data_IF_980713146477
#
_entry.id   IF_980713146477
#
_cell.length_a   1.000
_cell.length_b   1.000
_cell.length_c   1.000
_cell.angle_alpha   90.00
_cell.angle_beta   90.00
_cell.angle_gamma   90.00
#
_symmetry.space_group_name_H-M   'P 1'
#
loop_
_entity.id
_entity.type
_entity.pdbx_description
1 polymer ?
#
# COMPACT_ATOMS: atom_id res chain seq x y z
N UNK A 1 8.02 13.53 7.13
CA UNK A 1 6.60 12.70 6.63
C UNK A 1 5.76 13.66 5.30
N UNK A 2 5.91 14.67 4.96
CA UNK A 2 5.15 15.40 4.14
C UNK A 2 6.50 15.63 2.93
N UNK A 3 7.70 16.64 4.00
CA UNK A 3 9.18 16.71 3.27
C UNK A 3 9.81 15.52 2.61
N UNK A 4 9.69 14.21 2.97
CA UNK A 4 10.19 12.96 2.63
C UNK A 4 9.52 12.43 1.17
N UNK A 5 7.50 12.41 1.85
CA UNK A 5 7.11 11.76 0.79
C UNK A 5 7.16 12.49 -0.44
N UNK A 6 6.76 13.74 -0.35
CA UNK A 6 7.27 14.69 -1.57
C UNK A 6 8.09 15.06 -2.30
N UNK A 7 9.60 14.63 -1.52
CA UNK A 7 10.89 14.81 -1.89
C UNK A 7 11.62 16.30 -2.21
N UNK A 8 11.19 17.06 -1.28
CA UNK A 8 11.37 18.37 -1.19
C UNK A 8 12.23 18.77 -0.08
N UNK A 9 13.30 19.67 -1.12
CA UNK A 9 14.66 19.82 -0.29
C UNK A 9 14.48 21.27 0.11
N UNK A 10 13.17 21.65 0.68
CA UNK A 10 13.05 23.02 1.48
C UNK A 10 11.64 22.75 2.65
N UNK A 11 11.58 23.36 3.40
CA UNK A 11 10.68 23.19 4.73
C UNK A 11 9.70 23.74 4.07
N UNK A 12 8.68 22.74 4.27
CA UNK A 12 7.01 23.07 4.25
C UNK A 12 6.11 23.63 5.18
N UNK A 13 5.72 25.02 5.25
CA UNK A 13 5.02 25.90 5.90
C UNK A 13 3.56 25.15 6.88
N UNK A 14 3.40 25.02 7.71
CA UNK A 14 1.85 24.67 8.12
C UNK A 14 0.82 24.71 7.34
N UNK A 15 0.69 26.08 6.66
CA UNK A 15 -0.49 26.50 6.21
C UNK A 15 -0.76 26.12 4.73
N UNK A 16 1.10 25.45 3.74
CA UNK A 16 1.36 24.80 2.82
C UNK A 16 0.05 23.60 2.10
N UNK A 17 -0.40 24.01 1.27
CA UNK A 17 -1.64 22.59 0.46
C UNK A 17 -1.03 21.88 0.07
N UNK A 18 -1.23 20.44 0.50
CA UNK A 18 -0.57 19.08 0.34
C UNK A 18 -0.34 19.42 -1.62
N UNK A 19 -1.65 19.59 -1.94
CA UNK A 19 -2.38 19.40 -3.69
C UNK A 19 -1.37 20.17 -4.38
N UNK A 20 -1.01 21.82 -3.62
CA UNK A 20 0.05 22.81 -4.58
C UNK A 20 0.93 22.53 -4.65
N UNK A 21 1.71 21.81 -3.17
CA UNK A 21 3.50 21.41 -3.65
C UNK A 21 3.38 20.59 -4.19
N UNK A 22 2.88 19.52 -5.33
CA UNK A 22 2.83 18.19 -5.75
C UNK A 22 2.32 17.11 -5.27
N UNK A 23 1.49 17.12 -4.24
CA UNK A 23 1.13 16.01 -3.43
C UNK A 23 0.01 15.52 -4.89
N UNK A 24 -0.25 14.19 -4.78
CA UNK A 24 -1.37 13.44 -5.31
C UNK A 24 -2.07 12.58 -4.43
N UNK A 25 -3.01 11.70 -5.07
CA UNK A 25 -3.37 10.75 -4.72
C UNK A 25 -2.70 9.28 -4.24
N UNK A 26 -1.15 9.32 -4.65
CA UNK A 26 -0.54 8.16 -4.19
C UNK A 26 0.29 8.46 -3.05
N UNK A 27 0.77 10.03 -3.32
CA UNK A 27 1.59 10.66 -1.99
C UNK A 27 0.86 10.30 -0.79
N UNK A 28 -0.89 10.73 -1.19
CA UNK A 28 -1.41 10.96 0.20
C UNK A 28 -1.97 9.58 0.98
N UNK A 29 -1.95 8.37 0.10
CA UNK A 29 -2.03 6.90 0.46
C UNK A 29 -0.38 6.83 1.08
N UNK A 30 0.71 7.05 1.09
CA UNK A 30 1.80 6.76 1.43
C UNK A 30 1.90 7.45 2.81
N UNK A 31 1.61 8.93 3.05
CA UNK A 31 1.66 10.05 3.74
C UNK A 31 0.90 9.46 4.96
N UNK A 32 -0.62 9.06 4.97
CA UNK A 32 -1.46 8.32 5.46
C UNK A 32 -1.26 7.17 6.01
N UNK A 33 -0.57 6.13 5.16
CA UNK A 33 -0.23 4.91 6.03
C UNK A 33 1.12 5.17 6.84
N UNK A 34 2.27 6.11 6.46
CA UNK A 34 3.40 6.17 7.18
C UNK A 34 2.98 6.75 8.52
N UNK A 35 1.49 7.85 8.85
CA UNK A 35 1.30 8.39 9.91
C UNK A 35 0.85 7.72 10.76
N UNK A 36 -0.32 6.38 10.07
CA UNK A 36 -1.06 5.37 10.78
C UNK A 36 -0.03 4.39 11.38
N UNK A 37 1.52 4.15 10.54
CA UNK A 37 2.44 3.50 12.01
C UNK A 37 3.39 4.22 12.66
N UNK A 38 3.01 5.23 12.69
CA UNK A 38 3.06 6.32 14.04
C UNK A 38 2.05 6.34 15.12
N UNK A 39 0.87 5.84 14.77
CA UNK A 39 -0.36 5.65 15.95
C UNK A 39 -1.13 7.44 15.53
N UNK A 40 -0.71 7.94 14.21
CA UNK A 40 -1.58 8.83 13.69
C UNK A 40 -2.54 8.56 13.29
N UNK A 41 -4.16 8.02 13.47
CA UNK A 41 -4.97 8.02 12.89
C UNK A 41 -5.42 9.19 11.85
N UNK A 42 -5.39 8.86 10.50
CA UNK A 42 -5.70 9.72 9.39
C UNK A 42 -6.57 9.04 8.26
N UNK A 43 -7.15 9.71 7.48
CA UNK A 43 -8.08 8.93 5.91
C UNK A 43 -7.18 9.97 5.00
N UNK A 44 -7.37 9.33 3.85
CA UNK A 44 -6.88 10.01 2.23
C UNK A 44 -8.10 11.19 2.49
N UNK A 45 -9.55 10.88 2.63
CA UNK A 45 -10.09 11.38 2.54
C UNK A 45 -10.24 12.87 3.82
N UNK A 46 -9.68 12.96 4.68
CA UNK A 46 -8.90 13.95 6.01
C UNK A 46 -8.31 14.66 5.11
N UNK A 47 -7.27 14.13 4.65
CA UNK A 47 -5.88 15.00 3.95
C UNK A 47 -6.73 15.93 2.70
N UNK A 48 -7.56 14.96 2.04
CA UNK A 48 -8.03 16.05 0.97
C UNK A 48 -9.05 17.24 1.72
N UNK A 49 -9.80 16.74 3.09
CA UNK A 49 -11.08 17.89 3.40
C UNK A 49 -10.11 19.08 4.42
N UNK A 50 -8.38 18.62 4.68
CA UNK A 50 -7.73 19.42 5.50
C UNK A 50 -6.26 19.35 4.57
N UNK A 51 -6.28 20.12 3.55
CA UNK A 51 -5.05 19.72 3.05
C UNK A 51 -4.00 20.58 3.08
N UNK A 52 -4.21 21.01 4.50
CA UNK A 52 -2.55 21.64 5.24
C UNK A 52 -2.30 21.13 6.48
N UNK A 53 -1.36 21.27 6.79
CA UNK A 53 -0.43 20.21 7.65
C UNK A 53 -1.48 20.98 9.09
N UNK A 54 -1.72 22.19 9.43
CA UNK A 54 -2.42 22.80 10.43
C UNK A 54 -4.07 22.48 10.89
N UNK A 55 -4.60 22.24 9.32
CA UNK A 55 -6.15 22.59 9.36
C UNK A 55 -5.91 20.04 9.67
N UNK A 56 -5.19 19.64 9.34
CA UNK A 56 -5.25 17.83 9.16
C UNK A 56 -4.89 17.90 10.58
N UNK A 57 -4.16 18.46 11.69
CA UNK A 57 -3.28 18.76 12.90
C UNK A 57 -4.58 18.15 14.09
N UNK A 58 -5.24 19.54 13.62
CA UNK A 58 -6.65 19.76 14.33
C UNK A 58 -7.71 19.09 14.52
N UNK A 59 -7.67 17.58 13.58
CA UNK A 59 -9.07 17.14 12.96
C UNK A 59 -7.87 15.00 13.61
N UNK A 60 -6.96 15.15 13.47
CA UNK A 60 -5.69 14.07 14.37
C UNK A 60 -6.59 14.19 15.62
N UNK A 61 -8.00 12.99 16.23
CA UNK A 61 -7.53 13.08 17.84
C UNK A 61 -6.50 12.15 18.10
N UNK A 62 -5.45 12.98 18.92
CA UNK A 62 -4.70 12.82 19.76
C UNK A 62 -5.16 11.82 21.14
N UNK A 63 -6.73 11.43 21.12
CA UNK A 63 -7.03 10.89 22.17
C UNK A 63 -7.28 9.26 21.87
N UNK A 64 -6.51 8.44 22.58
CA UNK A 64 -7.21 7.36 23.14
C UNK A 64 -8.22 6.22 22.65
N UNK A 65 -8.23 6.21 21.36
CA UNK A 65 -8.40 4.60 20.49
C UNK A 65 -7.39 4.58 19.98
N UNK A 66 -6.38 3.57 20.68
CA UNK A 66 -5.15 3.00 20.20
C UNK A 66 -6.32 1.91 19.33
N UNK A 67 -6.87 2.59 17.84
CA UNK A 67 -6.72 1.28 16.96
C UNK A 67 -6.14 0.68 16.28
N UNK A 68 -5.27 -0.16 17.53
CA UNK A 68 -4.31 -1.40 17.50
C UNK A 68 -4.94 -1.69 15.97
N UNK A 69 -4.28 -1.47 15.01
CA UNK A 69 -5.02 -2.54 13.83
C UNK A 69 -4.17 -4.05 14.11
N UNK A 70 -5.15 -4.82 14.61
CA UNK A 70 -5.12 -5.98 14.29
C UNK A 70 -5.48 -6.66 13.16
N UNK A 71 -4.74 -5.95 12.27
CA UNK A 71 -3.86 -6.98 10.73
C UNK A 71 -3.21 -7.75 12.03
N UNK A 72 -3.31 -9.25 11.47
CA UNK A 72 -2.51 -10.03 11.36
C UNK A 72 -1.41 -10.43 11.01
N UNK A 73 -0.47 -10.98 11.91
CA UNK A 73 1.04 -10.48 11.69
C UNK A 73 1.83 -11.95 11.32
N UNK A 74 0.91 -12.65 11.54
CA UNK A 74 1.02 -13.76 10.72
C UNK A 74 0.91 -14.44 9.76
N UNK A 75 1.53 -15.58 9.13
CA UNK A 75 1.35 -16.07 7.69
C UNK A 75 0.05 -16.30 7.69
N UNK A 76 -0.86 -15.69 6.53
CA UNK A 76 -2.14 -15.90 5.82
C UNK A 76 -2.09 -17.12 5.54
N UNK A 77 -2.87 -18.36 5.74
CA UNK A 77 -3.46 -19.53 5.41
C UNK A 77 -4.71 -20.02 5.34
N UNK A 78 -5.45 -20.69 4.07
CA UNK A 78 -6.82 -20.84 3.64
C UNK A 78 -7.37 -20.09 3.07
N UNK A 79 -8.33 -20.50 2.29
CA UNK A 79 -9.27 -20.13 1.78
C UNK A 79 -9.63 -18.57 2.06
N UNK A 80 -10.01 -17.98 0.61
CA UNK A 80 -10.77 -16.61 0.87
C UNK A 80 -11.43 -16.26 -0.26
N UNK A 81 -12.57 -15.28 0.00
CA UNK A 81 -13.27 -14.94 -0.80
C UNK A 81 -12.56 -14.40 -2.12
N UNK A 82 -12.65 -13.89 -3.03
CA UNK A 82 -12.58 -13.31 -4.46
C UNK A 82 -13.16 -12.30 -4.07
N UNK A 83 -11.87 -10.84 -4.09
CA UNK A 83 -12.22 -9.66 -3.89
C UNK A 83 -13.13 -9.10 -4.99
N UNK A 84 -13.81 -8.08 -5.10
CA UNK A 84 -14.70 -7.54 -6.09
C UNK A 84 -14.09 -6.97 -7.69
N UNK A 85 -12.11 -6.94 -7.39
CA UNK A 85 -11.26 -6.97 -8.97
C UNK A 85 -11.18 -8.24 -9.15
N UNK A 86 -10.81 -9.43 -8.43
CA UNK A 86 -10.38 -10.59 -8.83
C UNK A 86 -11.84 -11.47 -9.67
N UNK A 87 -13.20 -10.93 -8.91
CA UNK A 87 -14.43 -11.43 -9.49
C UNK A 87 -14.80 -10.61 -10.60
N UNK A 88 -14.18 -9.82 -10.96
CA UNK A 88 -14.61 -9.22 -12.43
C UNK A 88 -13.30 -9.65 -13.08
N UNK A 89 -12.35 -10.02 -13.27
CA UNK A 89 -11.47 -10.50 -13.65
C UNK A 89 -11.32 -11.72 -14.67
N UNK A 90 -12.04 -12.57 -13.41
CA UNK A 90 -12.31 -14.09 -14.00
C UNK A 90 -14.02 -13.83 -14.83
N UNK A 91 -14.80 -13.54 -14.33
CA UNK A 91 -15.88 -12.70 -14.93
C UNK A 91 -15.84 -12.34 -16.52
N UNK A 92 -14.51 -11.51 -16.84
CA UNK A 92 -14.07 -11.54 -17.90
C UNK A 92 -13.95 -12.36 -19.19
N UNK A 93 -13.52 -13.66 -18.49
CA UNK A 93 -13.67 -14.73 -19.41
C UNK A 93 -12.20 -14.76 -20.75
N UNK A 94 -10.86 -13.83 -20.07
CA UNK A 94 -9.88 -14.24 -20.91
C UNK A 94 -9.64 -15.32 -21.25
N UNK A 95 -9.06 -15.25 -22.91
CA UNK A 95 -8.33 -17.15 -23.40
C UNK A 95 -7.28 -17.00 -22.93
N UNK A 96 -6.08 -16.46 -22.38
CA UNK A 96 -5.22 -16.65 -21.54
C UNK A 96 -5.15 -15.94 -20.08
N UNK A 97 -5.66 -16.57 -18.60
CA UNK A 97 -6.10 -15.76 -18.07
C UNK A 97 -4.45 -15.48 -16.93
N UNK A 98 -3.63 -16.39 -17.56
CA UNK A 98 -2.07 -16.45 -16.87
C UNK A 98 -1.06 -15.64 -17.46
N UNK A 99 -1.30 -14.67 -18.41
CA UNK A 99 -0.85 -13.85 -19.26
C UNK A 99 -1.77 -11.91 -18.93
N UNK A 100 -2.03 -12.14 -17.53
CA UNK A 100 -2.32 -10.53 -18.03
C UNK A 100 -1.87 -10.29 -16.06
N UNK A 101 -0.34 -9.55 -16.64
CA UNK A 101 0.84 -9.58 -15.97
C UNK A 101 1.76 -8.09 -16.05
N UNK A 102 1.76 -7.91 -14.96
CA UNK A 102 2.57 -6.66 -14.99
C UNK A 102 3.99 -6.81 -14.62
N UNK A 103 5.10 -5.36 -15.23
CA UNK A 103 6.33 -5.82 -15.37
C UNK A 103 7.21 -5.05 -15.18
N UNK A 104 8.22 -4.78 -14.91
CA UNK A 104 9.16 -3.30 -14.74
C UNK A 104 10.74 -4.05 -14.75
N UNK A 105 11.75 -3.42 -15.13
CA UNK A 105 12.83 -3.66 -15.38
C UNK A 105 13.62 -2.59 -14.84
N UNK A 106 14.76 -3.01 -13.82
CA UNK A 106 15.66 -2.04 -12.72
C UNK A 106 17.07 -2.70 -12.94
N UNK A 107 17.71 -1.63 -12.99
CA UNK A 107 19.40 -1.66 -12.59
C UNK A 107 19.83 -1.44 -11.43
N UNK A 108 20.52 -2.73 -11.10
CA UNK A 108 21.32 -2.92 -9.93
C UNK A 108 22.50 -2.06 -9.76
N UNK A 109 22.85 -1.75 -8.44
CA UNK A 109 24.21 -1.48 -8.31
C UNK A 109 25.28 -3.05 -8.51
N UNK A 110 26.52 -2.49 -8.99
CA UNK A 110 27.29 -3.39 -9.37
C UNK A 110 27.61 -4.41 -8.22
N UNK A 111 27.67 -4.01 -6.68
CA UNK A 111 27.69 -4.84 -5.62
C UNK A 111 26.93 -5.84 -5.28
N UNK A 112 25.83 -5.66 -5.88
CA UNK A 112 24.46 -6.93 -5.90
C UNK A 112 24.46 -8.00 -6.72
N UNK A 113 24.60 -9.22 -5.92
CA UNK A 113 25.00 -10.71 -6.54
C UNK A 113 23.72 -10.91 -6.56
N UNK A 114 23.74 -12.33 -7.62
CA UNK A 114 22.17 -12.93 -7.70
C UNK A 114 21.61 -13.18 -6.22
N UNK A 115 21.95 -14.28 -5.36
CA UNK A 115 22.06 -14.93 -4.31
C UNK A 115 21.65 -14.01 -3.56
N UNK A 116 21.82 -12.83 -3.53
CA UNK A 116 20.77 -11.27 -2.68
C UNK A 116 19.81 -11.34 -3.09
N UNK A 117 19.15 -10.57 -4.71
CA UNK A 117 18.29 -10.80 -5.32
C UNK A 117 17.38 -12.35 -4.60
N UNK A 118 17.84 -13.32 -5.16
CA UNK A 118 16.59 -14.25 -4.57
C UNK A 118 16.28 -14.27 -3.52
N UNK A 119 17.39 -13.86 -2.35
CA UNK A 119 17.17 -13.90 -1.07
C UNK A 119 16.16 -13.27 -0.89
N UNK A 120 16.00 -11.44 -1.76
CA UNK A 120 15.15 -10.37 -1.19
C UNK A 120 13.76 -11.01 -1.84
N UNK A 121 14.05 -11.42 -2.84
CA UNK A 121 12.35 -12.13 -3.56
C UNK A 121 12.01 -12.92 -2.79
N UNK A 122 12.90 -14.07 -2.29
CA UNK A 122 11.71 -14.99 -1.21
C UNK A 122 11.77 -13.95 -0.22
N UNK A 123 11.89 -12.75 0.73
CA UNK A 123 11.42 -12.35 1.82
C UNK A 123 9.97 -11.57 1.24
N UNK A 124 10.23 -10.96 0.45
CA UNK A 124 9.12 -10.65 0.04
C UNK A 124 8.11 -11.15 -0.06
N UNK A 125 8.33 -12.73 -0.78
CA UNK A 125 7.08 -13.57 -1.16
C UNK A 125 6.75 -13.89 0.55
N UNK A 126 7.55 -14.34 1.45
CA UNK A 126 6.71 -14.61 3.23
C UNK A 126 6.64 -13.66 3.44
N UNK A 127 6.97 -12.30 3.32
CA UNK A 127 6.11 -10.98 3.74
C UNK A 127 4.81 -10.51 3.30
N UNK A 128 4.46 -10.71 1.93
CA UNK A 128 3.32 -10.84 1.37
C UNK A 128 2.68 -11.65 0.94
N UNK A 129 1.39 -11.98 2.04
CA UNK A 129 0.39 -13.29 1.70
C UNK A 129 -0.06 -13.20 0.15
N UNK A 130 -0.71 -12.24 -0.66
CA UNK A 130 -0.80 -12.08 -2.24
C UNK A 130 -0.04 -12.77 -3.01
N UNK A 131 1.21 -12.68 -2.79
CA UNK A 131 2.29 -13.27 -3.33
C UNK A 131 2.43 -14.31 -3.59
N UNK A 132 1.73 -15.27 -2.47
CA UNK A 132 1.77 -16.88 -2.21
C UNK A 132 0.71 -17.60 -3.11
N UNK A 133 -0.57 -16.14 -3.33
CA UNK A 133 -1.69 -17.15 -3.24
C UNK A 133 -2.00 -17.45 -4.66
N UNK A 134 -2.15 -18.93 -4.79
CA UNK A 134 -2.71 -19.64 -6.23
C UNK A 134 -4.60 -18.99 -6.09
N UNK A 135 -4.93 -19.10 -7.58
CA UNK A 135 -6.43 -19.51 -7.92
C UNK A 135 -6.41 -20.58 -7.91
N UNK A 136 -7.41 -21.66 -7.55
CA UNK A 136 -7.93 -22.98 -8.16
C UNK A 136 -9.20 -23.02 -8.48
N UNK A 137 -9.82 -24.06 -9.32
CA UNK A 137 -11.46 -24.47 -10.35
C UNK A 137 -11.44 -25.07 -8.68
N UNK A 138 -12.48 -24.75 -7.84
CA UNK A 138 -13.86 -25.62 -7.34
C UNK A 138 -15.02 -25.90 -7.55
N UNK A 139 -15.52 -26.94 -7.05
CA UNK A 139 -16.59 -27.44 -7.53
C UNK A 139 -17.19 -26.07 -6.49
N UNK A 140 -17.51 -24.93 -7.00
CA UNK A 140 -18.67 -24.46 -5.95
C UNK A 140 -18.33 -23.35 -5.45
N UNK A 141 -17.01 -22.84 -5.36
CA UNK A 141 -15.83 -21.70 -4.69
C UNK A 141 -14.65 -22.11 -5.38
N UNK A 142 -14.87 -20.94 -5.89
CA UNK A 142 -12.94 -20.81 -6.27
C UNK A 142 -12.14 -20.38 -5.46
N UNK A 143 -10.99 -21.54 -5.28
CA UNK A 143 -10.29 -21.05 -3.76
C UNK A 143 -8.91 -20.55 -4.26
#
# INVERSE_FOLDING_TARGET
LWGDALKLDRDIGVNEHFFHIGGDSIIAIHVVSCMKQRGLVSTVKDLFDNPTIKRLSQRLDCGSKNISVCAEQGILEGAFELLPIQQWFFNKGFAAQNYFNQSFVMQLPTKVCYSQVVSAVNVLASHHDMLRCVFASGEGKQV
#
